data_IF_819220937201
#
_entry.id   IF_819220937201
#
_cell.length_a   1.000
_cell.length_b   1.000
_cell.length_c   1.000
_cell.angle_alpha   90.00
_cell.angle_beta   90.00
_cell.angle_gamma   90.00
#
_symmetry.space_group_name_H-M   'P 1'
#
loop_
_entity.id
_entity.type
_entity.pdbx_description
1 polymer ?
#
# COMPACT_ATOMS: atom_id res chain seq x y z
N UNK A 1 23.13 12.93 2.01
CA UNK A 1 22.68 11.79 3.19
C UNK A 1 23.15 12.11 4.68
N UNK A 2 21.75 12.29 5.55
CA UNK A 2 22.40 12.86 6.77
C UNK A 2 22.39 12.03 7.68
N UNK A 3 22.75 10.67 7.04
CA UNK A 3 23.08 9.41 8.32
C UNK A 3 24.22 8.86 8.53
N UNK A 4 24.80 8.53 9.26
CA UNK A 4 26.27 8.04 9.73
C UNK A 4 26.45 6.64 8.18
N UNK A 5 26.79 6.82 7.43
CA UNK A 5 27.16 5.28 6.42
C UNK A 5 28.45 4.66 6.79
N UNK A 6 28.44 3.57 6.87
CA UNK A 6 29.67 2.60 6.53
C UNK A 6 30.38 2.77 5.20
N UNK A 7 31.62 3.66 5.11
CA UNK A 7 31.97 3.94 4.03
C UNK A 7 32.98 2.72 3.03
N UNK A 8 32.93 1.66 3.74
CA UNK A 8 32.90 0.18 3.28
C UNK A 8 32.47 -0.55 2.81
N UNK A 9 30.81 -0.17 3.33
CA UNK A 9 30.24 -0.67 2.68
C UNK A 9 30.13 -0.97 1.01
N UNK A 10 29.28 -2.22 0.28
CA UNK A 10 29.56 -1.91 -1.06
C UNK A 10 28.56 -1.20 -1.86
N UNK A 11 28.74 -0.10 -2.89
CA UNK A 11 27.66 1.00 -2.74
C UNK A 11 26.79 0.67 -4.27
N UNK A 12 25.75 0.44 -4.63
CA UNK A 12 24.92 0.12 -5.26
C UNK A 12 24.82 1.48 -6.14
N UNK A 13 25.45 2.38 -6.94
CA UNK A 13 25.34 3.66 -7.48
C UNK A 13 24.61 3.58 -8.34
N UNK A 14 24.36 2.34 -9.64
CA UNK A 14 23.37 2.49 -10.49
C UNK A 14 22.15 2.89 -9.76
N UNK A 15 21.59 3.55 -10.85
CA UNK A 15 20.62 4.48 -10.84
C UNK A 15 19.22 3.72 -10.48
N UNK A 16 19.02 3.34 -8.95
CA UNK A 16 18.30 2.25 -8.76
C UNK A 16 16.34 3.14 -9.08
N UNK A 17 16.46 2.35 -10.54
CA UNK A 17 15.14 2.76 -10.85
C UNK A 17 14.96 1.51 -10.56
N UNK A 18 13.30 1.52 -10.21
CA UNK A 18 12.72 0.56 -9.28
C UNK A 18 12.96 -1.28 -9.24
N UNK A 19 12.42 -2.00 -8.15
CA UNK A 19 12.85 -3.60 -8.27
C UNK A 19 12.61 -3.65 -9.64
N UNK A 20 13.55 -4.74 -10.31
CA UNK A 20 13.35 -5.23 -11.37
C UNK A 20 14.94 -4.69 -12.36
N UNK A 21 14.61 -3.87 -13.40
CA UNK A 21 15.82 -3.64 -14.15
C UNK A 21 16.41 -2.58 -13.86
N UNK A 22 17.84 -2.76 -13.40
CA UNK A 22 18.99 -1.65 -13.03
C UNK A 22 19.55 -1.15 -14.66
N UNK A 23 18.77 -1.04 -15.50
CA UNK A 23 19.15 -0.16 -17.01
C UNK A 23 19.08 1.68 -16.86
N UNK A 24 19.53 2.10 -17.47
CA UNK A 24 20.07 4.03 -17.60
C UNK A 24 18.80 4.03 -18.12
N UNK A 25 17.62 3.46 -18.74
CA UNK A 25 16.59 4.03 -19.59
C UNK A 25 15.38 4.64 -18.66
N UNK A 26 14.66 5.50 -19.21
CA UNK A 26 13.88 5.92 -18.62
C UNK A 26 12.81 4.94 -18.65
N UNK A 27 11.67 4.91 -17.26
CA UNK A 27 10.87 3.81 -17.02
C UNK A 27 10.93 2.57 -17.16
N UNK A 28 12.77 1.94 -16.92
CA UNK A 28 13.14 0.89 -17.22
C UNK A 28 12.53 -0.52 -16.33
N UNK A 29 11.99 0.14 -14.97
CA UNK A 29 11.41 -0.70 -13.69
C UNK A 29 10.36 -0.70 -13.65
N UNK A 30 9.46 -0.02 -14.45
CA UNK A 30 8.21 0.16 -14.38
C UNK A 30 7.81 -1.25 -15.83
N UNK A 31 8.79 -0.98 -16.74
CA UNK A 31 9.15 -1.95 -17.41
C UNK A 31 9.21 -3.20 -17.39
N UNK A 32 10.33 -3.56 -16.13
CA UNK A 32 10.62 -4.78 -15.57
C UNK A 32 9.23 -5.43 -14.72
N UNK A 33 8.88 -4.69 -14.21
CA UNK A 33 7.42 -5.16 -13.26
C UNK A 33 7.07 -5.98 -14.12
N UNK A 34 6.16 -5.23 -15.45
CA UNK A 34 5.39 -5.32 -16.48
C UNK A 34 5.96 -6.54 -17.00
N UNK A 35 6.90 -7.07 -17.60
CA UNK A 35 7.71 -8.16 -17.48
C UNK A 35 7.48 -9.51 -16.91
N UNK A 36 8.18 -8.71 -15.49
CA UNK A 36 7.82 -10.06 -14.16
C UNK A 36 6.19 -10.35 -13.99
N UNK A 37 5.39 -9.58 -14.11
CA UNK A 37 3.73 -9.43 -13.88
C UNK A 37 3.31 -10.58 -15.15
N UNK A 38 3.96 -10.45 -16.39
CA UNK A 38 3.29 -11.22 -17.49
C UNK A 38 1.81 -11.06 -17.68
N UNK A 39 1.05 -11.87 -18.43
CA UNK A 39 -0.57 -11.88 -18.57
C UNK A 39 -1.33 -11.49 -17.65
N UNK A 40 -1.20 -11.62 -15.95
CA UNK A 40 -1.64 -11.04 -14.69
C UNK A 40 -1.79 -10.06 -14.64
N UNK A 41 -0.96 -8.96 -15.06
CA UNK A 41 -0.83 -7.79 -14.72
C UNK A 41 -0.49 -7.45 -12.90
N UNK A 42 -0.41 -6.50 -12.99
CA UNK A 42 -0.63 -5.52 -11.69
C UNK A 42 -1.34 -5.95 -10.26
N UNK A 43 -1.07 -6.55 -8.98
CA UNK A 43 -1.02 -6.80 -7.84
C UNK A 43 -0.72 -5.78 -6.45
N UNK A 44 -1.38 -5.37 -5.86
CA UNK A 44 -0.56 -4.89 -4.34
C UNK A 44 0.19 -5.81 -4.02
N UNK A 45 1.08 -5.48 -3.25
CA UNK A 45 2.49 -6.27 -2.70
C UNK A 45 1.76 -7.20 -1.24
N UNK A 46 1.26 -8.51 -1.47
CA UNK A 46 1.23 -9.14 -0.35
C UNK A 46 2.04 -10.17 -0.21
N UNK A 47 3.19 -10.12 -0.08
CA UNK A 47 4.40 -11.28 0.24
C UNK A 47 3.44 -12.68 1.21
N UNK A 48 2.43 -12.31 1.64
CA UNK A 48 1.98 -13.20 2.58
C UNK A 48 1.04 -14.56 2.17
N UNK A 49 0.64 -13.92 1.21
CA UNK A 49 -0.41 -14.75 0.30
C UNK A 49 0.16 -15.99 -0.77
N UNK A 50 -0.18 -17.48 -0.67
CA UNK A 50 0.25 -18.15 -1.82
C UNK A 50 0.16 -18.09 -2.92
N UNK A 51 -0.93 -17.16 -3.30
CA UNK A 51 -0.93 -16.76 -4.31
C UNK A 51 -0.38 -15.50 -5.05
N UNK A 52 0.57 -14.88 -4.31
CA UNK A 52 1.36 -13.94 -4.83
C UNK A 52 2.29 -13.64 -5.44
N UNK A 53 2.39 -13.29 -6.75
CA UNK A 53 3.20 -13.12 -7.29
C UNK A 53 4.35 -11.91 -7.34
N UNK A 54 5.73 -12.66 -6.53
CA UNK A 54 6.95 -11.43 -7.22
C UNK A 54 6.92 -11.12 -8.32
N UNK A 55 7.22 -9.72 -8.23
CA UNK A 55 7.96 -8.62 -9.62
C UNK A 55 9.36 -8.65 -9.32
N UNK A 56 10.01 -8.62 -8.15
CA UNK A 56 11.33 -8.47 -7.92
C UNK A 56 12.19 -9.81 -7.24
N UNK A 57 12.97 -9.53 -6.90
CA UNK A 57 13.38 -9.83 -6.00
C UNK A 57 13.36 -9.33 -4.05
N UNK A 58 13.34 -9.95 -3.44
CA UNK A 58 13.15 -9.54 -1.81
C UNK A 58 13.72 -8.84 -1.63
N UNK A 59 14.73 -8.39 -2.03
CA UNK A 59 15.53 -6.91 -1.68
C UNK A 59 15.80 -5.95 -2.72
N UNK A 60 15.04 -6.25 -3.93
CA UNK A 60 14.98 -5.15 -4.77
C UNK A 60 15.53 -5.27 -5.79
N UNK A 61 16.17 -6.74 -6.12
CA UNK A 61 17.46 -7.10 -7.32
C UNK A 61 16.46 -7.46 -8.93
N UNK A 62 16.56 -7.68 -9.70
CA UNK A 62 15.83 -8.63 -10.66
C UNK A 62 14.92 -9.88 -10.68
N UNK A 63 13.87 -9.90 -10.45
CA UNK A 63 12.57 -11.07 -10.35
C UNK A 63 13.85 -12.42 -10.70
N UNK A 64 14.17 -12.28 -12.15
CA UNK A 64 14.97 -13.25 -12.76
C UNK A 64 16.25 -12.95 -13.20
N UNK A 65 17.34 -13.36 -12.32
CA UNK A 65 18.47 -12.49 -12.04
C UNK A 65 19.15 -13.05 -10.71
N UNK A 66 20.29 -12.41 -10.98
CA UNK A 66 21.43 -12.72 -9.64
C UNK A 66 21.07 -11.71 -8.50
N UNK A 67 20.22 -12.46 -7.20
CA UNK A 67 20.17 -11.59 -5.75
C UNK A 67 21.64 -10.70 -5.50
N UNK A 68 22.11 -9.65 -5.97
CA UNK A 68 22.92 -9.06 -5.81
C UNK A 68 23.01 -8.57 -3.90
N UNK A 69 22.07 -8.79 -3.56
CA UNK A 69 21.41 -8.00 -2.21
C UNK A 69 21.12 -9.01 -1.31
N UNK A 70 21.10 -10.37 -1.62
CA UNK A 70 20.92 -11.17 -0.56
C UNK A 70 22.13 -12.03 -0.88
N UNK A 71 22.71 -12.78 0.71
CA UNK A 71 23.16 -13.94 0.79
C UNK A 71 24.23 -14.35 -0.08
N UNK A 72 25.95 -14.46 -0.11
CA UNK A 72 26.60 -14.64 -1.53
C UNK A 72 26.36 -13.45 -2.84
N UNK A 73 25.89 -12.56 -2.56
CA UNK A 73 25.73 -11.43 -3.57
C UNK A 73 26.59 -10.37 -2.86
N UNK A 74 27.09 -9.70 -4.42
CA UNK A 74 27.92 -8.33 -4.89
C UNK A 74 27.82 -7.25 -3.23
N UNK A 75 26.40 -7.25 -3.06
CA UNK A 75 26.05 -5.91 -2.12
C UNK A 75 25.53 -6.18 -0.81
N UNK A 76 25.27 -7.49 -0.30
CA UNK A 76 24.86 -8.12 0.92
C UNK A 76 25.82 -8.20 1.97
N UNK A 77 26.85 -7.61 1.86
CA UNK A 77 27.83 -7.18 2.81
C UNK A 77 27.99 -7.61 4.02
N UNK A 78 28.00 -9.17 4.16
CA UNK A 78 28.24 -10.09 4.75
C UNK A 78 26.96 -10.48 6.20
N UNK A 79 26.27 -9.43 5.70
CA UNK A 79 24.51 -9.35 6.57
C UNK A 79 25.25 -8.52 7.87
N UNK A 80 25.84 -8.03 7.59
CA UNK A 80 26.50 -6.84 8.82
C UNK A 80 25.46 -6.26 9.63
N UNK A 81 25.23 -6.79 10.88
CA UNK A 81 24.29 -6.23 11.76
C UNK A 81 24.17 -4.58 12.11
N UNK A 82 23.60 -3.82 11.34
CA UNK A 82 23.70 -2.36 11.45
C UNK A 82 23.40 -1.49 12.33
N UNK A 83 22.27 -2.29 13.00
CA UNK A 83 21.55 -1.68 14.68
C UNK A 83 20.84 -2.65 15.20
N UNK A 84 20.89 -2.46 16.44
CA UNK A 84 20.35 -3.29 16.98
C UNK A 84 19.08 -2.75 18.21
N UNK A 85 17.95 -3.41 18.51
CA UNK A 85 16.94 -3.03 18.92
C UNK A 85 16.15 -4.05 20.04
N UNK A 86 15.84 -3.59 20.74
CA UNK A 86 14.93 -4.80 22.08
C UNK A 86 13.36 -4.66 21.25
N UNK A 87 13.13 -6.09 21.72
CA UNK A 87 11.86 -6.27 21.52
C UNK A 87 10.59 -5.55 21.85
N UNK A 88 9.62 -5.37 20.91
CA UNK A 88 8.91 -3.92 21.46
C UNK A 88 8.96 -2.16 21.41
N UNK A 89 10.44 -2.30 21.04
CA UNK A 89 10.63 -1.10 21.10
C UNK A 89 9.71 -0.09 19.57
N UNK A 90 10.62 1.16 19.51
CA UNK A 90 10.05 2.02 18.11
C UNK A 90 11.45 1.90 17.65
N UNK A 91 10.56 1.23 15.95
CA UNK A 91 11.99 1.55 14.89
C UNK A 91 11.69 2.98 14.11
N UNK A 92 12.85 3.65 14.33
CA UNK A 92 12.62 4.85 13.22
C UNK A 92 13.26 4.76 11.89
N UNK A 93 12.46 4.65 10.78
CA UNK A 93 13.70 5.03 9.38
C UNK A 93 14.01 6.13 8.90
N UNK A 94 15.04 6.12 8.67
CA UNK A 94 15.64 7.12 8.03
C UNK A 94 15.86 7.20 6.72
N UNK A 95 14.87 7.81 5.67
CA UNK A 95 14.58 7.98 4.29
C UNK A 95 15.16 9.18 3.37
N UNK A 96 15.91 8.86 2.20
CA UNK A 96 17.04 9.58 1.33
C UNK A 96 15.83 9.45 0.19
N UNK A 97 14.86 10.23 -0.08
CA UNK A 97 14.69 10.14 -1.90
C UNK A 97 14.78 11.23 -2.75
N UNK A 98 15.15 10.30 -3.69
CA UNK A 98 16.08 11.57 -4.91
C UNK A 98 14.76 11.89 -5.48
N UNK A 99 14.12 11.08 -6.21
CA UNK A 99 12.92 11.64 -6.94
C UNK A 99 11.50 11.40 -6.41
N UNK A 100 10.31 12.40 -6.29
CA UNK A 100 9.50 12.20 -5.00
C UNK A 100 8.54 12.02 -6.07
N UNK A 101 8.43 10.59 -6.15
CA UNK A 101 6.88 9.67 -6.66
C UNK A 101 6.23 9.48 -6.17
N UNK A 102 6.16 10.11 -4.75
CA UNK A 102 4.55 9.65 -3.68
C UNK A 102 4.18 8.23 -3.36
N UNK A 103 2.65 7.91 -3.06
CA UNK A 103 2.88 6.54 -2.61
C UNK A 103 2.92 6.45 -0.84
N UNK A 104 3.58 5.31 -1.09
CA UNK A 104 3.91 5.18 0.25
C UNK A 104 4.64 3.96 0.73
N UNK A 105 5.29 3.67 2.09
CA UNK A 105 6.54 3.11 2.38
C UNK A 105 5.42 1.68 3.26
N UNK A 106 5.89 0.51 3.12
CA UNK A 106 5.55 -0.59 4.23
C UNK A 106 6.69 -1.18 4.87
N UNK A 107 6.93 -1.42 5.43
CA UNK A 107 8.27 -1.94 6.67
C UNK A 107 7.58 -3.64 6.86
N UNK A 108 8.79 -4.31 6.42
CA UNK A 108 8.79 -5.55 7.00
C UNK A 108 9.87 -5.97 7.81
N UNK A 109 9.68 -6.98 8.72
CA UNK A 109 10.32 -7.87 9.34
C UNK A 109 10.51 -9.32 9.29
N UNK A 110 12.01 -10.13 9.13
CA UNK A 110 12.10 -11.43 8.96
C UNK A 110 13.20 -11.72 9.85
N UNK A 111 13.11 -13.16 9.99
CA UNK A 111 13.75 -13.45 11.02
C UNK A 111 14.69 -14.80 10.38
N UNK A 112 15.73 -14.53 10.34
CA UNK A 112 16.34 -15.58 9.18
C UNK A 112 16.66 -16.68 9.47
N UNK A 113 16.64 -16.82 11.19
CA UNK A 113 16.66 -18.41 11.61
C UNK A 113 15.39 -18.89 11.36
N UNK A 114 14.56 -18.51 11.02
CA UNK A 114 12.64 -19.47 10.45
C UNK A 114 13.31 -19.30 8.70
N UNK A 115 14.20 -19.19 8.08
CA UNK A 115 14.51 -18.43 6.71
C UNK A 115 15.76 -19.11 6.10
N UNK A 116 16.35 -20.44 6.60
CA UNK A 116 17.22 -21.01 5.76
C UNK A 116 18.58 -20.03 5.79
N UNK A 117 18.73 -18.77 6.79
CA UNK A 117 19.95 -18.20 7.12
C UNK A 117 19.48 -16.19 6.30
N UNK A 118 18.60 -16.43 5.94
CA UNK A 118 18.48 -15.10 5.33
C UNK A 118 17.01 -14.89 4.56
N UNK A 119 16.94 -13.67 4.02
CA UNK A 119 15.58 -13.19 3.46
C UNK A 119 15.17 -13.41 2.45
N UNK A 120 13.91 -14.15 2.26
CA UNK A 120 13.48 -14.56 0.75
C UNK A 120 12.24 -15.12 0.79
N UNK A 121 11.33 -15.60 -0.60
CA UNK A 121 9.93 -15.31 -0.84
C UNK A 121 9.47 -16.95 -0.03
N UNK A 122 10.09 -18.02 0.26
CA UNK A 122 9.51 -19.01 1.34
C UNK A 122 9.62 -18.09 2.72
N UNK A 123 10.65 -17.64 3.45
CA UNK A 123 10.53 -16.97 4.80
C UNK A 123 9.01 -16.02 4.96
N UNK A 124 8.54 -15.11 3.91
CA UNK A 124 7.26 -14.53 3.93
C UNK A 124 6.13 -15.63 4.41
N UNK A 125 6.10 -16.50 3.33
CA UNK A 125 5.00 -17.59 3.04
C UNK A 125 4.81 -18.49 4.17
N UNK A 126 5.74 -18.61 5.10
CA UNK A 126 6.04 -19.50 6.18
C UNK A 126 6.18 -19.11 7.69
N UNK A 127 5.55 -17.85 7.32
CA UNK A 127 5.74 -16.93 8.65
C UNK A 127 6.93 -16.40 9.32
N UNK A 128 8.19 -16.09 8.72
CA UNK A 128 9.09 -16.00 9.42
C UNK A 128 9.19 -14.69 9.05
N UNK A 129 8.33 -13.96 8.57
CA UNK A 129 8.08 -12.34 8.13
C UNK A 129 6.95 -11.83 8.68
N UNK A 130 6.90 -10.73 8.97
CA UNK A 130 5.56 -9.86 9.59
C UNK A 130 5.44 -8.50 9.21
N UNK A 131 4.41 -7.56 8.95
CA UNK A 131 4.69 -6.28 8.29
C UNK A 131 4.45 -5.61 9.42
N UNK A 132 5.89 -4.63 9.87
CA UNK A 132 5.44 -3.64 10.68
C UNK A 132 4.53 -2.84 10.77
N UNK A 133 3.44 -2.33 11.78
CA UNK A 133 2.57 -1.76 12.05
C UNK A 133 3.06 -0.37 12.40
N UNK A 134 2.66 1.33 11.76
CA UNK A 134 3.00 2.44 12.41
C UNK A 134 2.98 2.68 14.34
N UNK A 135 4.03 3.28 14.29
CA UNK A 135 3.73 3.88 15.84
C UNK A 135 3.15 4.94 16.07
N UNK A 136 2.34 5.29 16.81
CA UNK A 136 1.38 6.45 17.27
C UNK A 136 2.33 7.82 17.34
N UNK A 137 2.39 8.82 16.88
CA UNK A 137 3.49 9.87 16.97
C UNK A 137 1.96 10.80 17.08
N UNK A 138 2.39 11.91 18.21
CA UNK A 138 0.85 12.95 18.37
C UNK A 138 1.30 13.93 16.99
N UNK A 139 2.77 14.47 16.89
CA UNK A 139 2.92 15.20 15.58
C UNK A 139 2.07 14.70 14.34
N UNK A 140 2.63 13.85 13.82
CA UNK A 140 1.77 12.62 12.36
C UNK A 140 0.29 12.91 13.33
N UNK A 141 -0.34 12.32 13.97
CA UNK A 141 -1.46 12.34 13.89
C UNK A 141 -2.27 13.52 14.00
N UNK A 142 -2.02 14.62 14.70
CA UNK A 142 -2.76 16.17 14.51
C UNK A 142 -2.65 16.47 12.97
N UNK A 143 -2.15 15.71 11.82
CA UNK A 143 -2.81 15.62 10.48
C UNK A 143 -1.54 17.14 9.93
N UNK A 144 -0.99 18.12 10.78
CA UNK A 144 -0.78 19.05 10.38
C UNK A 144 0.72 19.28 10.28
N UNK A 145 1.13 18.62 10.44
CA UNK A 145 3.31 17.74 10.81
C UNK A 145 3.16 17.82 8.70
N UNK A 146 4.15 18.73 8.79
CA UNK A 146 4.72 18.84 7.61
C UNK A 146 5.54 17.18 6.96
N UNK A 147 5.88 16.59 8.22
CA UNK A 147 6.54 15.36 7.84
C UNK A 147 6.09 14.49 8.03
N UNK A 148 5.01 14.20 8.46
CA UNK A 148 4.58 13.06 7.96
C UNK A 148 2.92 13.11 8.10
N UNK A 149 2.26 12.45 8.09
CA UNK A 149 0.34 11.90 8.07
C UNK A 149 0.16 10.92 9.47
N UNK A 150 -1.21 10.92 9.76
CA UNK A 150 -1.36 10.31 10.82
C UNK A 150 -1.62 9.05 9.70
N UNK A 151 -1.75 7.67 11.08
CA UNK A 151 -2.31 6.65 10.70
C UNK A 151 -3.51 6.62 10.52
N UNK A 152 -3.34 5.90 8.82
CA UNK A 152 -4.18 5.08 8.03
C UNK A 152 -4.50 4.01 8.85
N UNK A 153 -6.11 4.30 9.20
CA UNK A 153 -6.53 3.03 9.98
C UNK A 153 -6.69 1.75 9.26
N UNK A 154 -7.19 2.13 7.82
CA UNK A 154 -6.96 0.26 6.56
C UNK A 154 -5.97 0.00 6.64
N UNK A 155 -4.83 0.82 6.29
CA UNK A 155 -3.48 0.12 6.10
C UNK A 155 -2.59 0.93 7.23
N UNK A 156 -2.85 0.61 8.48
CA UNK A 156 -1.85 0.68 9.60
C UNK A 156 -0.30 0.48 9.19
N UNK A 157 -0.36 0.20 8.66
CA UNK A 157 1.24 -0.51 7.79
C UNK A 157 2.04 0.93 7.21
N UNK A 158 0.91 1.66 6.95
CA UNK A 158 1.47 2.35 5.55
C UNK A 158 2.16 3.82 6.00
N UNK A 159 3.10 4.28 5.75
CA UNK A 159 3.30 5.23 5.76
C UNK A 159 3.98 6.36 4.47
N UNK A 160 3.08 7.28 4.67
CA UNK A 160 2.65 7.98 3.36
C UNK A 160 3.66 8.96 3.13
N UNK A 161 4.33 9.31 1.63
CA UNK A 161 5.89 10.12 1.86
C UNK A 161 4.96 11.60 1.52
N UNK A 162 5.58 12.41 2.48
CA UNK A 162 5.08 13.89 2.99
C UNK A 162 5.57 14.68 1.72
N UNK A 163 5.17 16.00 1.76
CA UNK A 163 6.27 16.61 0.53
C UNK A 163 7.25 16.74 0.52
N UNK A 164 7.45 17.06 -1.21
CA UNK A 164 8.86 17.15 -1.26
C UNK A 164 9.64 18.81 -0.80
N UNK A 165 10.65 18.30 -0.14
CA UNK A 165 11.15 19.88 0.56
C UNK A 165 12.29 20.58 -0.46
N UNK A 166 11.76 20.50 -1.82
CA UNK A 166 12.53 21.48 -2.44
C UNK A 166 14.20 21.12 -2.64
N UNK A 167 14.72 20.37 -1.91
CA UNK A 167 15.99 20.01 -1.68
C UNK A 167 16.27 19.19 -2.64
N UNK A 168 17.99 18.88 -3.20
CA UNK A 168 18.22 18.01 -4.21
C UNK A 168 18.03 16.71 -3.92
N UNK A 169 17.73 15.95 -2.47
CA UNK A 169 16.82 15.09 -2.06
C UNK A 169 15.75 15.58 -1.26
N UNK A 170 14.98 14.29 -0.81
CA UNK A 170 13.63 14.60 0.19
C UNK A 170 14.12 13.51 1.20
N UNK A 171 14.67 14.56 2.37
CA UNK A 171 15.10 13.51 3.85
C UNK A 171 13.92 13.19 4.44
N UNK A 172 13.58 12.33 5.03
CA UNK A 172 13.10 12.24 5.95
C UNK A 172 13.24 11.70 7.28
N UNK A 173 13.05 12.42 8.40
CA UNK A 173 14.16 12.11 9.74
C UNK A 173 13.28 10.44 10.34
N UNK A 174 14.47 9.60 11.14
CA UNK A 174 13.65 8.80 11.53
C UNK A 174 12.39 8.35 12.88
N UNK A 175 12.26 10.06 13.42
CA UNK A 175 11.34 10.53 14.48
C UNK A 175 10.01 10.79 13.71
N UNK A 176 9.90 10.62 12.41
CA UNK A 176 8.72 10.88 11.64
C UNK A 176 8.23 9.92 11.35
N UNK A 177 9.08 8.75 10.63
CA UNK A 177 8.71 7.26 10.10
C UNK A 177 8.68 6.34 11.09
N UNK A 178 8.06 6.18 12.29
CA UNK A 178 7.80 5.05 13.41
C UNK A 178 7.64 4.07 12.77
N UNK A 179 7.68 2.85 13.80
CA UNK A 179 7.00 1.97 13.35
C UNK A 179 7.27 1.05 14.70
N UNK A 180 6.76 -0.15 15.00
CA UNK A 180 6.40 -0.86 16.27
C UNK A 180 7.02 -2.01 15.92
N UNK A 181 8.29 -2.32 16.16
CA UNK A 181 8.55 -4.06 16.60
C UNK A 181 7.81 -4.75 17.48
N UNK A 182 7.06 -6.01 16.78
CA UNK A 182 6.15 -7.00 17.63
C UNK A 182 6.65 -7.29 19.06
N UNK A 183 6.00 -7.40 20.23
CA UNK A 183 6.71 -7.50 21.33
C UNK A 183 7.12 -8.83 21.77
N UNK A 184 6.76 -9.87 20.92
CA UNK A 184 7.09 -11.21 20.65
C UNK A 184 8.06 -11.76 19.77
N UNK A 185 8.54 -10.55 19.16
CA UNK A 185 9.62 -10.55 17.95
C UNK A 185 11.19 -10.81 18.67
N UNK A 186 11.69 -11.75 18.39
CA UNK A 186 13.37 -11.36 18.20
C UNK A 186 14.28 -12.32 17.89
N UNK A 187 15.31 -11.84 17.56
CA UNK A 187 16.60 -12.15 16.64
C UNK A 187 17.63 -11.78 16.40
N UNK A 188 18.87 -13.10 16.22
CA UNK A 188 20.06 -12.50 16.40
C UNK A 188 20.49 -11.67 15.18
N UNK A 189 20.05 -12.35 14.06
CA UNK A 189 20.50 -11.81 12.57
C UNK A 189 18.63 -11.66 12.03
N UNK A 190 17.95 -10.29 11.90
CA UNK A 190 16.56 -10.17 11.49
C UNK A 190 17.39 -9.24 10.24
N UNK A 191 16.14 -9.59 9.43
CA UNK A 191 16.26 -7.97 7.88
C UNK A 191 14.98 -7.84 7.42
N UNK A 192 15.12 -6.26 7.70
CA UNK A 192 14.07 -5.62 7.61
C UNK A 192 13.70 -5.47 6.14
N UNK A 193 12.81 -5.41 5.31
CA UNK A 193 12.58 -5.05 4.32
C UNK A 193 11.73 -3.52 4.00
N UNK A 194 12.64 -2.73 3.64
CA UNK A 194 11.78 -1.88 3.23
C UNK A 194 10.91 -1.73 1.63
N UNK A 195 9.37 -1.50 1.92
CA UNK A 195 9.21 -1.50 0.18
C UNK A 195 8.24 -0.14 0.18
N UNK A 196 8.64 0.27 -1.16
CA UNK A 196 7.95 1.88 -1.30
C UNK A 196 7.20 1.74 -2.92
N UNK A 197 6.17 2.06 -2.74
CA UNK A 197 5.26 2.10 -4.16
C UNK A 197 4.99 3.34 -4.09
N UNK A 198 5.13 3.86 -5.67
CA UNK A 198 4.75 5.21 -6.04
C UNK A 198 3.36 5.33 -6.45
N UNK A 199 3.14 6.69 -6.57
CA UNK A 199 1.66 7.22 -7.26
C UNK A 199 1.63 7.84 -8.02
N UNK A 200 2.91 7.98 -8.93
CA UNK A 200 2.69 9.10 -9.75
C UNK A 200 2.23 8.77 -11.37
N UNK A 201 2.37 6.97 -11.72
CA UNK A 201 1.84 6.47 -12.69
C UNK A 201 0.59 6.41 -12.29
N UNK A 202 0.00 5.90 -11.44
CA UNK A 202 -1.31 5.20 -10.92
C UNK A 202 -1.73 5.26 -9.72
N UNK A 203 -2.50 5.44 -9.12
CA UNK A 203 -2.98 5.31 -7.62
C UNK A 203 -2.93 3.84 -7.06
N UNK A 204 -2.31 3.71 -6.16
CA UNK A 204 -2.46 2.29 -5.65
C UNK A 204 -3.36 2.19 -4.65
N UNK A 205 -4.01 1.07 -4.27
CA UNK A 205 -5.18 0.76 -3.55
C UNK A 205 -5.15 1.68 -2.17
N UNK A 206 -6.29 2.34 -2.11
CA UNK A 206 -6.46 3.38 -0.62
C UNK A 206 -5.52 4.35 -0.45
N UNK A 207 -4.41 4.70 -1.17
CA UNK A 207 -4.14 6.31 -1.54
C UNK A 207 -4.96 7.28 -1.53
N UNK A 208 -6.04 7.03 -2.45
CA UNK A 208 -6.86 8.31 -2.88
C UNK A 208 -7.70 8.45 -1.71
N UNK A 209 -7.82 7.32 -1.20
CA UNK A 209 -8.80 7.38 0.05
C UNK A 209 -8.17 8.48 1.34
N UNK A 210 -7.06 7.71 1.54
CA UNK A 210 -6.00 8.34 2.72
C UNK A 210 -6.38 10.29 2.69
N UNK A 211 -5.80 10.56 1.26
CA UNK A 211 -5.77 12.00 1.03
C UNK A 211 -6.76 12.45 0.78
N UNK A 212 -8.13 11.63 0.75
CA UNK A 212 -9.56 12.15 0.96
C UNK A 212 -10.42 11.79 2.53
N UNK A 213 -9.61 11.61 3.01
CA UNK A 213 -10.21 10.83 4.59
C UNK A 213 -10.51 12.27 5.11
N UNK A 214 -11.32 12.27 6.57
CA UNK A 214 -11.14 13.56 7.22
C UNK A 214 -9.99 13.46 8.08
N UNK A 215 -9.28 12.61 8.17
CA UNK A 215 -8.20 12.59 8.62
C UNK A 215 -7.09 12.94 7.97
N UNK A 216 -7.27 13.52 6.26
CA UNK A 216 -6.22 13.70 5.54
C UNK A 216 -5.03 14.85 5.84
N UNK A 217 -3.89 14.85 5.91
CA UNK A 217 -2.67 15.02 6.14
C UNK A 217 -2.99 16.53 5.21
N UNK A 218 -2.31 17.84 5.89
CA UNK A 218 -2.34 19.05 5.34
C UNK A 218 -1.73 19.27 4.29
N UNK A 219 -0.26 18.38 4.21
CA UNK A 219 0.24 18.53 3.36
C UNK A 219 -0.25 17.70 1.91
N UNK A 220 -1.33 17.36 1.89
CA UNK A 220 -2.03 17.13 0.53
C UNK A 220 -2.27 17.47 -0.54
N UNK A 221 -1.91 18.86 -0.64
CA UNK A 221 -1.96 19.58 -1.83
C UNK A 221 -0.58 20.29 -2.37
N UNK A 222 0.54 19.90 -2.22
CA UNK A 222 1.77 20.31 -2.03
C UNK A 222 2.00 19.59 -3.52
N UNK A 223 2.63 19.95 -4.74
CA UNK A 223 2.75 19.61 -6.19
C UNK A 223 4.32 18.72 -5.80
N UNK A 224 3.84 17.22 -6.92
CA UNK A 224 4.64 16.13 -6.91
C UNK A 224 4.84 16.24 -8.60
N UNK A 225 5.62 15.35 -8.34
CA UNK A 225 5.51 14.55 -10.51
C UNK A 225 4.36 14.18 -10.57
N UNK A 226 4.52 14.01 -12.35
CA UNK A 226 3.25 13.53 -12.96
C UNK A 226 1.78 14.47 -12.83
N UNK A 227 2.17 15.56 -12.42
CA UNK A 227 0.07 16.47 -12.09
C UNK A 227 -0.05 16.05 -10.61
N UNK A 228 1.01 15.23 -9.49
CA UNK A 228 0.60 14.83 -8.18
C UNK A 228 0.16 16.04 -7.31
N UNK A 229 -0.59 16.22 -6.71
CA UNK A 229 -0.93 16.99 -5.23
C UNK A 229 -0.58 16.21 -4.51
N UNK A 230 0.03 16.63 -3.33
CA UNK A 230 0.01 15.50 -2.46
C UNK A 230 0.93 14.29 -2.40
N UNK A 231 0.33 13.04 -1.81
CA UNK A 231 0.78 11.91 -1.91
C UNK A 231 -0.23 11.26 -3.02
N UNK A 232 -0.61 12.04 -3.59
CA UNK A 232 -1.57 11.72 -4.98
C UNK A 232 -1.86 11.79 -5.99
N UNK A 233 -2.03 11.57 -7.16
CA UNK A 233 -2.00 11.60 -9.07
C UNK A 233 -3.87 11.91 -9.42
N UNK A 234 -4.34 12.49 -8.61
CA UNK A 234 -5.91 12.61 -9.39
C UNK A 234 -6.50 12.38 -10.60
N UNK A 235 -5.43 12.66 -11.60
CA UNK A 235 -5.93 12.66 -13.22
C UNK A 235 -5.68 11.04 -13.43
N UNK A 236 -4.64 10.34 -12.60
CA UNK A 236 -4.50 9.14 -12.99
C UNK A 236 -5.11 7.95 -12.48
N UNK A 237 -5.18 6.81 -13.13
CA UNK A 237 -6.49 5.75 -13.12
C UNK A 237 -6.12 5.13 -11.70
N UNK A 238 -7.01 4.40 -10.88
CA UNK A 238 -6.12 2.91 -10.40
C UNK A 238 -5.00 2.12 -10.71
N UNK A 239 -4.21 1.57 -9.72
CA UNK A 239 -3.26 0.70 -10.28
C UNK A 239 -4.05 -0.81 -10.09
N UNK A 240 -3.55 -1.32 -11.49
CA UNK A 240 -4.47 -2.48 -11.70
C UNK A 240 -4.03 -3.11 -12.92
N UNK A 241 -4.02 -4.61 -12.87
CA UNK A 241 -3.69 -5.53 -14.00
C UNK A 241 -3.29 -4.99 -15.05
N UNK A 242 -3.65 -3.48 -15.82
CA UNK A 242 -2.38 -3.40 -16.80
C UNK A 242 -2.03 -1.44 -16.65
N UNK A 243 -2.26 -1.14 -15.50
CA UNK A 243 -1.69 -0.13 -14.83
C UNK A 243 -0.95 -0.56 -13.72
N UNK A 244 0.52 -0.02 -13.69
CA UNK A 244 1.37 -0.51 -12.77
C UNK A 244 1.93 0.64 -12.16
N UNK A 245 2.15 0.72 -10.52
CA UNK A 245 3.05 1.57 -10.08
C UNK A 245 4.66 1.54 -10.67
N UNK A 246 5.50 2.50 -10.23
CA UNK A 246 6.85 1.74 -9.91
C UNK A 246 6.87 1.67 -8.22
N UNK A 247 8.07 0.40 -7.79
CA UNK A 247 7.99 -0.56 -6.60
C UNK A 247 9.80 -0.55 -6.38
N UNK A 248 9.96 0.11 -5.01
CA UNK A 248 11.11 -0.17 -4.28
C UNK A 248 11.07 -1.25 -3.12
N UNK A 249 12.63 -1.95 -3.22
CA UNK A 249 12.73 -2.73 -2.06
C UNK A 249 14.06 -2.61 -1.92
N UNK A 250 14.60 -2.47 -0.48
CA UNK A 250 15.81 -2.32 0.25
C UNK A 250 15.69 -3.32 1.45
N UNK A 251 16.87 -3.51 2.01
CA UNK A 251 17.06 -4.46 2.82
C UNK A 251 17.89 -4.00 4.01
N UNK A 252 17.82 -4.12 5.10
CA UNK A 252 18.71 -4.10 6.46
C UNK A 252 19.06 -4.92 7.06
N UNK A 253 20.03 -5.40 7.68
CA UNK A 253 20.50 -6.86 8.23
C UNK A 253 20.54 -5.77 9.92
N UNK A 254 19.53 -6.48 11.07
CA UNK A 254 19.56 -5.75 12.50
C UNK A 254 19.38 -7.15 13.01
N UNK A 255 19.56 -6.50 14.29
CA UNK A 255 19.09 -7.72 15.71
C UNK A 255 18.10 -7.33 16.83
N UNK A 256 17.29 -7.81 17.06
CA UNK A 256 16.05 -7.55 18.21
C UNK A 256 16.14 -8.35 19.36
N UNK A 257 16.88 -7.82 20.82
CA UNK A 257 17.58 -8.85 22.25
C UNK A 257 15.95 -8.59 22.20
N UNK A 258 15.89 -10.02 22.93
CA UNK A 258 14.71 -10.04 24.19
C UNK A 258 14.99 -9.41 25.24
N UNK A 259 13.79 -9.06 25.76
CA UNK A 259 13.61 -8.48 27.03
C UNK A 259 13.52 -9.30 28.26
N UNK A 260 14.44 -9.56 28.87
CA UNK A 260 14.33 -10.76 30.59
C UNK A 260 13.03 -10.97 30.86
N UNK A 261 12.57 -11.64 30.69
CA UNK A 261 11.70 -11.19 32.06
C UNK A 261 11.53 -11.41 32.70
N UNK A 262 11.27 -10.04 33.64
CA UNK A 262 11.04 -10.57 35.12
C UNK A 262 9.97 -12.01 35.25
N UNK A 263 10.34 -11.88 36.62
CA UNK A 263 9.65 -13.93 36.93
C UNK A 263 8.08 -13.04 37.64
N UNK A 264 7.15 -13.18 36.45
CA UNK A 264 5.73 -12.85 37.25
C UNK A 264 5.41 -14.17 37.14
N UNK A 265 4.52 -14.40 38.17
CA UNK A 265 3.47 -15.34 38.74
C UNK A 265 2.26 -16.22 37.08
N UNK A 266 2.10 -16.99 37.63
CA UNK A 266 1.37 -18.07 36.64
C UNK A 266 -0.07 -17.57 36.07
N UNK A 267 0.06 -17.25 35.42
CA UNK A 267 -1.48 -17.04 34.63
C UNK A 267 -2.08 -18.25 34.13
N UNK A 268 -3.53 -18.04 34.14
CA UNK A 268 -4.09 -19.03 33.91
C UNK A 268 -4.43 -18.73 32.12
N UNK A 269 -4.74 -20.03 31.66
CA UNK A 269 -5.01 -20.37 29.88
C UNK A 269 -6.23 -19.63 29.47
N UNK A 270 -6.15 -19.06 28.16
CA UNK A 270 -7.39 -18.81 27.58
C UNK A 270 -7.52 -19.77 27.12
N UNK A 271 -9.17 -19.68 26.99
CA UNK A 271 -10.59 -20.42 26.05
C UNK A 271 -9.72 -20.91 24.78
N UNK A 272 -10.25 -21.79 24.57
CA UNK A 272 -10.13 -22.07 22.72
C UNK A 272 -11.25 -21.19 22.31
N UNK A 273 -10.17 -20.29 20.94
CA UNK A 273 -10.98 -19.44 19.75
C UNK A 273 -11.79 -20.61 19.21
N UNK A 274 -12.83 -20.08 18.88
CA UNK A 274 -13.75 -20.92 17.47
C UNK A 274 -12.78 -21.19 16.25
N UNK A 275 -13.28 -22.15 15.68
CA UNK A 275 -13.06 -22.62 14.11
C UNK A 275 -13.57 -21.14 13.15
N UNK A 276 -12.94 -21.10 12.30
CA UNK A 276 -13.53 -19.97 11.08
C UNK A 276 -14.50 -20.63 10.63
N UNK A 277 -15.77 -20.23 10.42
CA UNK A 277 -16.67 -20.47 9.96
C UNK A 277 -16.67 -19.99 8.26
N UNK A 278 -16.56 -20.90 7.30
CA UNK A 278 -16.56 -20.47 5.67
C UNK A 278 -17.28 -19.51 5.38
N UNK A 279 -16.54 -18.57 5.05
CA UNK A 279 -16.88 -17.69 4.73
C UNK A 279 -17.99 -17.62 3.45
N UNK A 280 -18.99 -16.86 3.55
CA UNK A 280 -20.08 -17.12 2.13
C UNK A 280 -19.91 -16.11 1.33
N UNK A 281 -19.61 -17.13 -0.46
CA UNK A 281 -19.35 -16.58 -1.27
C UNK A 281 -20.12 -15.27 -1.69
N UNK A 282 -19.88 -14.43 -1.73
CA UNK A 282 -19.73 -13.28 -1.99
C UNK A 282 -19.96 -13.02 -3.36
N UNK A 283 -20.78 -12.37 -3.74
CA UNK A 283 -21.18 -12.17 -5.09
C UNK A 283 -21.31 -10.84 -5.53
N UNK A 284 -21.02 -9.60 -4.45
CA UNK A 284 -20.10 -8.78 -4.78
C UNK A 284 -18.89 -8.31 -4.39
N UNK A 285 -17.99 -7.81 -5.09
CA UNK A 285 -16.34 -7.57 -4.78
C UNK A 285 -16.55 -6.41 -4.08
N UNK A 286 -16.94 -5.00 -4.62
CA UNK A 286 -16.49 -3.77 -3.97
C UNK A 286 -17.06 -2.71 -4.87
N UNK A 287 -17.25 -1.90 -4.49
CA UNK A 287 -17.79 -0.44 -5.07
C UNK A 287 -16.66 0.27 -5.74
N UNK A 288 -16.40 0.57 -7.07
CA UNK A 288 -15.51 0.88 -7.67
C UNK A 288 -16.21 2.52 -8.00
N UNK A 289 -15.49 3.89 -7.65
CA UNK A 289 -15.83 5.00 -8.10
C UNK A 289 -15.15 5.32 -9.33
N UNK A 290 -15.85 5.99 -10.46
CA UNK A 290 -14.95 6.11 -11.94
C UNK A 290 -15.07 7.68 -11.81
N UNK A 291 -14.44 8.54 -12.47
CA UNK A 291 -14.43 9.90 -13.05
C UNK A 291 -13.66 10.12 -14.32
N UNK A 292 -14.77 10.86 -15.20
CA UNK A 292 -14.61 11.15 -16.73
C UNK A 292 -14.18 9.48 -17.50
N UNK A 293 -14.92 8.45 -17.34
CA UNK A 293 -14.84 7.25 -17.59
C UNK A 293 -13.86 6.29 -17.72
N UNK A 294 -12.58 6.95 -16.39
CA UNK A 294 -11.88 6.08 -15.79
C UNK A 294 -11.64 5.66 -14.57
N UNK A 295 -11.63 4.64 -14.32
CA UNK A 295 -12.13 4.01 -12.57
C UNK A 295 -10.89 4.79 -11.81
N UNK A 296 -11.47 5.13 -10.79
CA UNK A 296 -11.12 6.43 -10.26
C UNK A 296 -10.32 5.75 -8.52
N UNK A 297 -11.07 4.84 -7.63
CA UNK A 297 -11.19 4.61 -6.54
C UNK A 297 -12.18 3.66 -6.31
N UNK A 298 -11.91 2.69 -4.96
CA UNK A 298 -13.08 1.94 -4.49
C UNK A 298 -13.92 2.77 -3.60
N UNK A 299 -14.58 2.76 -3.20
CA UNK A 299 -15.73 3.13 -2.57
C UNK A 299 -15.76 2.79 -1.13
N UNK A 300 -14.95 3.31 -0.11
CA UNK A 300 -15.11 2.87 1.10
C UNK A 300 -16.10 3.63 1.99
N UNK A 301 -16.50 3.09 3.25
CA UNK A 301 -17.31 4.05 4.32
C UNK A 301 -16.48 5.26 4.68
N UNK A 302 -17.39 6.30 5.00
CA UNK A 302 -17.17 7.69 5.30
C UNK A 302 -15.53 8.30 4.41
N UNK A 303 -15.74 7.90 3.49
CA UNK A 303 -14.89 9.02 2.31
C UNK A 303 -15.28 10.42 2.14
N UNK A 304 -14.47 10.98 2.16
CA UNK A 304 -14.68 12.41 1.72
C UNK A 304 -13.82 12.76 0.08
N UNK A 305 -14.63 12.47 -0.72
CA UNK A 305 -14.38 12.65 -2.19
C UNK A 305 -14.28 13.92 -2.53
N UNK A 306 -13.00 14.41 -3.02
CA UNK A 306 -13.25 15.78 -3.48
C UNK A 306 -13.68 15.26 -5.18
N UNK A 307 -14.60 16.10 -6.00
CA UNK A 307 -14.93 15.75 -7.34
C UNK A 307 -14.47 16.90 -8.31
N UNK A 308 -13.80 18.18 -8.13
CA UNK A 308 -13.41 19.29 -8.13
C UNK A 308 -13.06 19.35 -9.96
N UNK A 309 -11.94 18.31 -10.08
CA UNK A 309 -10.97 18.20 -11.40
C UNK A 309 -11.71 17.61 -12.46
N UNK A 310 -13.35 16.55 -12.07
CA UNK A 310 -13.87 15.72 -13.07
C UNK A 310 -15.11 16.95 -13.50
N UNK A 311 -15.58 16.17 -15.07
CA UNK A 311 -16.58 16.87 -15.48
C UNK A 311 -17.92 15.53 -14.80
N UNK A 312 -17.83 14.74 -14.88
CA UNK A 312 -18.46 13.61 -14.11
C UNK A 312 -18.37 12.26 -13.43
N UNK A 313 -19.19 11.57 -12.41
CA UNK A 313 -18.78 10.75 -12.01
C UNK A 313 -19.62 9.34 -11.96
N UNK A 314 -19.08 8.15 -11.53
CA UNK A 314 -19.90 6.66 -11.74
C UNK A 314 -19.76 6.16 -11.01
N UNK A 315 -20.52 5.12 -10.26
CA UNK A 315 -19.98 4.18 -9.50
C UNK A 315 -20.13 2.70 -10.08
N UNK A 316 -19.67 1.61 -10.56
CA UNK A 316 -19.60 0.69 -10.75
C UNK A 316 -19.49 -0.43 -9.05
N UNK A 317 -20.38 -1.57 -9.58
CA UNK A 317 -20.37 -2.79 -9.19
C UNK A 317 -19.43 -4.11 -9.38
N UNK A 318 -18.24 -4.29 -8.70
CA UNK A 318 -17.39 -4.99 -8.61
C UNK A 318 -18.13 -6.31 -8.51
N UNK A 319 -17.78 -7.76 -9.69
CA UNK A 319 -18.51 -8.90 -9.32
C UNK A 319 -17.36 -10.14 -9.04
N UNK A 320 -17.52 -10.74 -8.24
CA UNK A 320 -17.06 -11.91 -7.84
C UNK A 320 -16.84 -12.75 -8.92
N UNK A 321 -18.22 -13.28 -9.35
CA UNK A 321 -18.74 -13.99 -10.44
C UNK A 321 -19.94 -13.67 -11.22
N UNK A 322 -19.09 -12.85 -12.27
CA UNK A 322 -20.18 -12.14 -13.16
C UNK A 322 -21.56 -13.12 -14.16
N UNK A 323 -20.73 -14.33 -14.30
CA UNK A 323 -21.54 -15.56 -14.75
C UNK A 323 -22.80 -16.04 -14.01
N UNK A 324 -22.46 -15.44 -12.46
CA UNK A 324 -23.34 -16.17 -11.35
C UNK A 324 -24.25 -15.04 -10.64
N UNK A 325 -24.11 -14.09 -11.39
CA UNK A 325 -24.59 -12.68 -10.88
C UNK A 325 -25.35 -11.69 -11.84
N UNK A 326 -26.48 -12.01 -12.45
CA UNK A 326 -27.58 -11.88 -13.49
C UNK A 326 -28.08 -10.27 -13.28
N UNK A 327 -27.74 -10.10 -12.43
CA UNK A 327 -28.34 -8.40 -12.49
C UNK A 327 -27.16 -7.59 -11.32
N UNK A 328 -27.51 -6.17 -11.16
CA UNK A 328 -26.90 -5.48 -9.68
C UNK A 328 -28.21 -4.06 -9.82
N UNK A 329 -28.84 -3.86 -8.68
CA UNK A 329 -29.15 -2.56 -8.61
C UNK A 329 -28.51 -1.63 -7.93
N UNK A 330 -28.55 -0.69 -8.43
CA UNK A 330 -27.95 1.24 -7.36
C UNK A 330 -28.98 1.65 -6.57
N UNK A 331 -28.65 1.62 -5.10
CA UNK A 331 -29.53 2.73 -4.46
C UNK A 331 -28.79 4.22 -4.12
N UNK A 332 -29.37 5.04 -3.72
CA UNK A 332 -28.53 6.17 -3.07
C UNK A 332 -29.32 6.63 -1.73
N UNK A 333 -29.22 6.48 -0.88
CA UNK A 333 -30.06 7.06 0.24
C UNK A 333 -31.22 6.25 0.56
N UNK A 334 -31.14 5.36 -0.12
CA UNK A 334 -32.48 4.31 -0.32
C UNK A 334 -33.16 4.30 -1.16
N UNK A 335 -33.02 5.28 -2.23
CA UNK A 335 -33.88 5.53 -2.99
C UNK A 335 -32.96 4.59 -4.15
N UNK A 336 -34.07 3.93 -5.13
CA UNK A 336 -33.46 3.32 -6.55
C UNK A 336 -33.27 4.31 -7.69
N UNK A 337 -31.89 4.15 -7.57
CA UNK A 337 -31.34 5.07 -8.66
C UNK A 337 -31.99 4.36 -9.99
N UNK A 338 -32.43 5.14 -11.39
CA UNK A 338 -32.25 4.40 -12.81
C UNK A 338 -31.15 4.66 -13.26
N UNK A 339 -31.29 3.14 -13.69
CA UNK A 339 -29.85 3.42 -14.69
C UNK A 339 -30.93 3.25 -15.80
N UNK A 340 -30.17 4.41 -16.98
CA UNK A 340 -30.88 4.54 -17.83
C UNK A 340 -30.48 3.65 -18.80
N UNK A 341 -31.55 3.48 -20.05
CA UNK A 341 -31.36 2.56 -21.11
C UNK A 341 -30.52 3.21 -22.11
N UNK A 342 -29.81 3.90 -21.93
CA UNK A 342 -28.45 4.69 -22.48
C UNK A 342 -27.42 4.63 -21.60
N UNK A 343 -27.40 4.04 -20.67
CA UNK A 343 -26.51 3.78 -19.00
C UNK A 343 -26.15 2.52 -20.07
N UNK A 344 -24.70 2.67 -19.90
CA UNK A 344 -23.80 1.40 -20.67
C UNK A 344 -24.56 0.24 -19.62
N UNK A 345 -25.22 -1.19 -19.84
CA UNK A 345 -24.76 -2.12 -19.92
C UNK A 345 -25.95 -3.29 -20.42
N UNK A 346 -26.31 -3.42 -20.97
CA UNK A 346 -26.31 -5.55 -21.36
C UNK A 346 -25.35 -5.86 -20.50
N UNK A 347 -25.43 -6.89 -20.17
CA UNK A 347 -24.51 -8.32 -19.83
C UNK A 347 -23.78 -8.37 -21.46
N UNK A 348 -22.51 -7.98 -21.67
CA UNK A 348 -21.67 -8.89 -22.07
C UNK A 348 -20.13 -8.23 -21.55
N UNK A 349 -19.84 -8.94 -20.06
CA UNK A 349 -18.41 -8.45 -19.16
C UNK A 349 -19.25 -8.42 -17.80
N UNK A 350 -18.00 -8.35 -17.06
CA UNK A 350 -18.12 -8.88 -15.46
C UNK A 350 -18.23 -7.43 -14.69
N UNK A 351 -18.82 -6.43 -15.38
CA UNK A 351 -19.26 -4.97 -14.38
C UNK A 351 -20.77 -4.67 -14.34
N UNK A 352 -20.98 -3.74 -13.64
CA UNK A 352 -22.06 -2.82 -13.79
C UNK A 352 -21.89 -1.71 -13.23
N UNK A 353 -22.68 -0.22 -13.59
CA UNK A 353 -22.66 1.06 -13.34
C UNK A 353 -23.48 1.93 -12.65
N UNK A 354 -23.28 3.26 -12.28
CA UNK A 354 -24.78 4.22 -12.24
C UNK A 354 -23.92 5.73 -12.76
N UNK A 355 -24.45 6.43 -13.72
CA UNK A 355 -24.00 7.35 -14.18
C UNK A 355 -24.65 8.06 -13.38
N UNK A 356 -23.91 9.53 -12.76
CA UNK A 356 -24.53 10.65 -11.16
C UNK A 356 -24.26 12.19 -11.91
N UNK A 357 -25.03 12.72 -12.63
CA UNK A 357 -25.27 13.84 -12.76
C UNK A 357 -25.01 15.09 -11.80
N UNK A 358 -25.62 14.65 -10.93
CA UNK A 358 -26.59 16.01 -10.03
C UNK A 358 -25.75 14.90 -8.32
N UNK A 359 -24.30 15.09 -8.40
CA UNK A 359 -24.17 14.54 -7.34
C UNK A 359 -24.09 15.68 -5.82
N UNK A 360 -24.68 14.99 -4.71
CA UNK A 360 -25.00 16.06 -3.79
C UNK A 360 -23.81 16.35 -2.95
N UNK A 361 -23.37 17.75 -2.98
CA UNK A 361 -22.24 18.04 -2.49
C UNK A 361 -22.68 18.65 -0.76
N UNK A 362 -20.94 18.18 -0.23
CA UNK A 362 -21.11 18.35 1.29
C UNK A 362 -21.87 17.73 1.95
N UNK A 363 -22.57 16.69 1.78
CA UNK A 363 -23.74 15.72 2.38
C UNK A 363 -22.91 14.47 2.21
N UNK A 364 -22.94 13.82 3.28
CA UNK A 364 -23.00 12.58 3.14
C UNK A 364 -24.23 11.57 2.93
N UNK A 365 -23.65 10.77 2.05
CA UNK A 365 -25.15 9.80 0.86
C UNK A 365 -24.43 8.54 1.43
N UNK A 366 -25.56 7.82 1.36
CA UNK A 366 -25.38 6.37 1.73
C UNK A 366 -25.31 5.47 0.09
N UNK A 367 -24.32 4.94 -0.52
CA UNK A 367 -24.63 4.43 -1.49
C UNK A 367 -24.60 2.67 -1.47
N UNK A 368 -25.38 2.51 -2.10
CA UNK A 368 -25.62 0.65 -2.33
C UNK A 368 -25.59 -0.23 -3.83
N UNK A 369 -24.87 -1.26 -3.49
CA UNK A 369 -25.42 -2.27 -4.65
C UNK A 369 -25.85 -3.28 -3.83
N UNK A 370 -26.84 -3.55 -4.91
CA UNK A 370 -27.87 -4.80 -4.20
C UNK A 370 -27.81 -6.41 -5.45
N UNK A 371 -27.12 -7.63 -4.86
CA UNK A 371 -27.30 -8.06 -6.06
C UNK A 371 -27.50 -9.49 -5.30
N UNK A 372 -27.73 -10.60 -5.76
CA UNK A 372 -28.04 -11.90 -5.22
C UNK A 372 -28.94 -12.12 -3.83
N UNK A 373 -29.75 -10.85 -3.44
CA UNK A 373 -30.06 -10.63 -2.40
C UNK A 373 -29.01 -9.64 -1.19
N UNK A 374 -27.66 -10.44 -1.63
CA UNK A 374 -26.58 -9.51 -0.87
C UNK A 374 -26.43 -7.87 -1.12
N UNK A 375 -26.10 -6.95 0.15
CA UNK A 375 -25.86 -6.01 -0.24
C UNK A 375 -24.39 -5.29 0.40
N UNK A 376 -23.95 -4.09 -0.66
CA UNK A 376 -22.28 -3.63 -0.42
C UNK A 376 -22.93 -2.30 -0.37
N UNK A 377 -23.02 -1.86 0.76
CA UNK A 377 -23.21 -0.10 1.12
C UNK A 377 -22.29 0.53 1.72
N UNK A 378 -21.78 1.40 1.76
CA UNK A 378 -21.03 2.50 1.85
C UNK A 378 -21.46 4.03 1.84
N UNK A 379 -20.94 4.64 2.79
CA UNK A 379 -21.38 6.06 3.14
C UNK A 379 -20.34 7.16 2.68
N UNK A 380 -20.15 8.09 1.77
CA UNK A 380 -19.61 9.34 1.49
C UNK A 380 -19.66 10.35 1.60
N UNK A 381 -18.98 11.61 1.12
CA UNK A 381 -19.61 12.68 1.19
C UNK A 381 -18.58 13.26 -0.46
N UNK A 382 -18.94 13.44 -1.09
CA UNK A 382 -18.57 14.56 -2.25
C UNK A 382 -18.25 16.09 -1.98
N UNK A 383 -17.48 16.50 -2.35
CA UNK A 383 -16.96 17.71 -2.10
C UNK A 383 -16.23 19.13 -3.47
N UNK A 384 -16.73 19.45 -3.84
CA UNK A 384 -15.99 20.62 -4.58
C UNK A 384 -15.18 21.58 -3.84
N UNK A 385 -13.45 21.56 -3.66
CA UNK A 385 -12.76 22.36 -3.17
C UNK A 385 -11.77 23.45 -3.73
#
# INVERSE_FOLDING_TARGET
MPYSRDERAPKDYWLHFPAGSKSHSLGAALHSQRAAAGKRGWTPYDPYRADFRWRSGVCGDPLHGAQQHLKGGRFYYGGRIVQRYTQGALLGIGMSIVTHHNGFVEVHICDTAKCNGDISKSCFRKGGCTQLRRAYNPVCESAKSPHCGPIDRRYPGRWYLPCNSKQRWNDYRPQYATFRLPPHFYCEHCVLQWYWVAANTCNPPGVLDYFDGPNRPAWGSCSGQGGAKGGVTRIQPPCGRNRFPEEYMQCADIAIDRVPRARSARRVAPNPTPRPTPWARKSLAQLLLWADNKPLRELVNDAVIDISIYDGVLVEAVLVDAVRTPAVQFFVDGSKMNVDYRAPYFLQGKKAGMYWYDVPLNKRVRISAKANREWLTVHVTFVKR
#
